data_IF_120699074158
#
_entry.id   IF_120699074158
#
_cell.length_a   1.000
_cell.length_b   1.000
_cell.length_c   1.000
_cell.angle_alpha   90.00
_cell.angle_beta   90.00
_cell.angle_gamma   90.00
#
_symmetry.space_group_name_H-M   'P 1'
#
loop_
_entity.id
_entity.type
_entity.pdbx_description
1 polymer ?
#
# COMPACT_ATOMS: atom_id res chain seq x y z
N UNK A 1 9.90 -15.81 -2.13
CA UNK A 1 11.12 -15.52 -2.95
C UNK A 1 10.60 -15.47 -4.04
N UNK A 2 11.40 -14.55 -5.36
CA UNK A 2 11.19 -15.13 -6.44
C UNK A 2 12.66 -15.54 -7.14
N UNK A 3 12.32 -16.19 -7.95
CA UNK A 3 13.37 -17.18 -8.39
C UNK A 3 13.37 -16.57 -10.07
N UNK A 4 14.45 -16.84 -10.76
CA UNK A 4 14.54 -16.32 -11.72
C UNK A 4 14.78 -14.85 -12.48
N UNK A 5 15.66 -14.03 -11.70
CA UNK A 5 16.06 -12.64 -11.52
C UNK A 5 17.05 -12.67 -11.70
N UNK A 6 17.45 -12.43 -12.82
CA UNK A 6 19.02 -11.76 -13.91
C UNK A 6 19.62 -11.13 -12.66
N UNK A 7 19.36 -9.70 -12.15
CA UNK A 7 19.28 -8.49 -11.43
C UNK A 7 18.72 -7.62 -10.77
N UNK A 8 18.99 -7.28 -9.81
CA UNK A 8 18.92 -6.01 -9.33
C UNK A 8 17.90 -5.50 -9.75
N UNK A 9 17.83 -4.58 -11.01
CA UNK A 9 16.61 -3.99 -11.64
C UNK A 9 15.44 -4.70 -12.05
N UNK A 10 15.97 -5.99 -12.45
CA UNK A 10 14.88 -6.83 -12.71
C UNK A 10 14.00 -6.91 -11.30
N UNK A 11 14.60 -7.32 -10.23
CA UNK A 11 14.17 -7.50 -9.06
C UNK A 11 13.13 -6.75 -8.63
N UNK A 12 13.65 -5.05 -8.93
CA UNK A 12 13.16 -4.04 -8.55
C UNK A 12 11.57 -3.59 -9.68
N UNK A 13 12.05 -4.23 -10.94
CA UNK A 13 10.58 -4.01 -11.44
C UNK A 13 9.69 -5.33 -10.99
N UNK A 14 9.95 -6.24 -11.08
CA UNK A 14 8.99 -7.54 -10.36
C UNK A 14 8.18 -6.84 -8.92
N UNK A 15 9.21 -6.07 -8.49
CA UNK A 15 8.32 -5.11 -7.18
C UNK A 15 7.51 -4.05 -7.54
N UNK A 16 7.93 -3.14 -8.12
CA UNK A 16 7.12 -2.45 -8.40
C UNK A 16 5.86 -3.23 -9.51
N UNK A 17 5.40 -3.81 -10.08
CA UNK A 17 4.26 -4.58 -10.54
C UNK A 17 3.40 -4.95 -9.55
N UNK A 18 3.85 -5.53 -8.70
CA UNK A 18 2.99 -5.78 -7.35
C UNK A 18 2.83 -4.86 -6.69
N UNK A 19 3.34 -3.46 -6.53
CA UNK A 19 2.75 -2.49 -5.97
C UNK A 19 2.03 -1.91 -6.85
N UNK A 20 2.13 -1.92 -7.80
CA UNK A 20 0.75 -1.35 -8.95
C UNK A 20 -0.42 -2.49 -9.16
N UNK A 21 -0.59 -3.60 -8.69
CA UNK A 21 -1.62 -4.46 -8.91
C UNK A 21 -2.66 -4.16 -7.85
N UNK A 22 -1.48 -4.11 -6.01
CA UNK A 22 -2.11 -3.86 -4.85
C UNK A 22 -2.49 -2.76 -4.73
N UNK A 23 -1.67 -1.58 -5.23
CA UNK A 23 -2.32 -0.25 -4.61
C UNK A 23 -3.99 -0.18 -5.86
N UNK A 24 -4.33 -1.03 -6.55
CA UNK A 24 -5.48 -0.86 -7.09
C UNK A 24 -7.11 -0.78 -6.30
N UNK A 25 -7.60 0.28 -6.03
CA UNK A 25 -8.66 0.51 -5.21
C UNK A 25 -9.67 -1.25 -5.17
N UNK A 26 -9.23 -1.59 -3.53
CA UNK A 26 -10.13 -2.70 -3.60
C UNK A 26 -11.65 -2.53 -3.06
N UNK A 27 -12.45 -2.97 -3.78
CA UNK A 27 -13.98 -2.61 -3.58
C UNK A 27 -14.59 -3.62 -2.36
N UNK A 28 -14.92 -3.46 -1.56
CA UNK A 28 -15.19 -3.73 -0.05
C UNK A 28 -16.98 -3.29 0.44
N UNK A 29 -18.12 -3.37 0.58
CA UNK A 29 -18.99 -3.20 0.87
C UNK A 29 -19.67 -1.71 -0.02
N UNK A 30 -19.24 -2.20 -1.05
CA UNK A 30 -19.85 -0.29 -1.95
C UNK A 30 -19.11 0.27 -1.82
N UNK A 31 -17.83 0.11 -1.28
CA UNK A 31 -16.89 1.58 -0.96
C UNK A 31 -15.46 0.92 -1.60
N UNK A 32 -14.71 1.87 -1.82
CA UNK A 32 -13.60 1.42 -2.58
C UNK A 32 -12.71 1.97 -1.56
N UNK A 33 -11.87 1.25 -1.61
CA UNK A 33 -10.71 1.26 0.07
C UNK A 33 -9.32 1.52 -0.73
N UNK A 34 -8.35 2.66 -0.35
CA UNK A 34 -7.40 3.08 -1.03
C UNK A 34 -6.31 2.02 -0.36
N UNK A 35 -5.46 0.80 -1.10
CA UNK A 35 -4.44 0.04 -0.58
C UNK A 35 -3.20 0.77 -0.30
N UNK A 36 -2.33 0.80 -0.16
CA UNK A 36 -0.79 0.54 -0.08
C UNK A 36 -0.13 -0.46 0.77
N UNK A 37 1.37 -0.75 0.07
CA UNK A 37 2.41 -1.80 0.42
C UNK A 37 3.26 -1.27 0.32
N UNK A 38 4.09 -1.82 1.20
CA UNK A 38 6.18 -2.01 1.74
C UNK A 38 6.45 -3.13 0.95
N UNK A 39 7.00 -2.97 0.12
CA UNK A 39 8.10 -4.07 -0.57
C UNK A 39 9.50 -3.65 -0.19
N UNK A 40 10.10 -4.58 0.66
CA UNK A 40 11.68 -4.68 0.59
C UNK A 40 12.49 -5.68 -0.19
N UNK A 41 13.52 -5.38 -0.72
CA UNK A 41 13.82 -6.11 -1.72
C UNK A 41 15.90 -6.77 -1.07
N UNK A 42 15.62 -7.58 -0.78
CA UNK A 42 17.49 -8.27 -0.96
C UNK A 42 17.44 -8.86 -1.71
N UNK A 43 19.15 -9.29 -2.65
CA UNK A 43 19.67 -10.12 -3.83
C UNK A 43 20.74 -10.53 -3.78
N UNK A 44 20.83 -12.28 -4.17
CA UNK A 44 22.08 -12.83 -3.70
C UNK A 44 22.50 -12.60 -4.79
N UNK A 45 24.02 -12.73 -5.00
CA UNK A 45 25.13 -12.36 -4.14
C UNK A 45 25.18 -10.55 -3.67
N UNK A 46 24.64 -9.81 -3.90
CA UNK A 46 25.11 -9.21 -3.70
C UNK A 46 25.06 -7.74 -2.63
N UNK A 47 23.80 -8.38 -1.69
CA UNK A 47 23.72 -7.68 -0.35
C UNK A 47 24.47 -9.10 0.51
N UNK A 48 24.26 -10.18 0.67
CA UNK A 48 24.83 -11.28 1.54
C UNK A 48 24.45 -12.65 0.53
N UNK A 49 25.63 -13.52 1.20
CA UNK A 49 25.72 -15.04 0.95
C UNK A 49 24.60 -15.43 1.80
N UNK A 50 24.71 -15.33 3.14
CA UNK A 50 23.29 -15.97 3.67
C UNK A 50 21.87 -15.30 3.86
N UNK A 51 21.15 -16.89 3.87
CA UNK A 51 19.83 -16.69 3.47
C UNK A 51 19.38 -15.97 4.57
N UNK A 52 19.39 -16.25 5.77
CA UNK A 52 18.72 -15.55 7.26
C UNK A 52 19.20 -14.27 6.73
N UNK A 53 20.70 -13.55 6.65
CA UNK A 53 20.95 -12.04 6.24
C UNK A 53 20.40 -11.22 5.23
N UNK A 54 20.13 -12.33 4.25
CA UNK A 54 19.09 -11.65 2.86
C UNK A 54 17.43 -11.32 3.21
N UNK A 55 16.89 -12.46 4.09
CA UNK A 55 15.68 -12.36 4.91
C UNK A 55 15.73 -11.12 5.86
N UNK A 56 16.60 -10.77 6.40
CA UNK A 56 16.92 -9.69 7.67
C UNK A 56 17.18 -8.23 6.77
N UNK A 57 17.70 -8.58 5.44
CA UNK A 57 17.68 -6.96 5.12
C UNK A 57 16.55 -6.65 4.12
N UNK A 58 15.98 -7.41 3.97
CA UNK A 58 14.86 -7.46 3.05
C UNK A 58 13.31 -6.78 3.93
N UNK A 59 13.33 -7.25 5.55
CA UNK A 59 12.53 -6.83 6.49
C UNK A 59 12.75 -5.83 6.74
N UNK A 60 13.93 -5.22 6.82
CA UNK A 60 14.70 -3.95 6.93
C UNK A 60 14.02 -2.82 6.34
N UNK A 61 14.48 -3.45 4.84
CA UNK A 61 14.34 -2.52 4.10
C UNK A 61 12.50 -2.34 3.91
N UNK A 62 11.97 -3.23 3.90
CA UNK A 62 10.29 -2.78 4.17
C UNK A 62 10.52 -2.13 5.40
N UNK A 63 10.36 -1.92 5.98
CA UNK A 63 10.10 -1.73 7.17
C UNK A 63 10.57 -0.12 7.61
N UNK A 64 11.56 -0.18 6.93
CA UNK A 64 11.83 1.78 6.70
C UNK A 64 10.99 2.22 5.78
N UNK A 65 10.62 1.49 4.27
CA UNK A 65 9.70 2.09 3.33
C UNK A 65 7.86 2.64 4.04
N UNK A 66 7.81 1.47 4.87
CA UNK A 66 6.36 1.46 6.03
C UNK A 66 6.48 2.33 7.11
N UNK A 67 7.84 2.65 7.63
CA UNK A 67 7.49 3.84 8.43
C UNK A 67 7.26 5.29 7.87
N UNK A 68 8.22 5.55 6.63
CA UNK A 68 8.12 6.28 5.96
C UNK A 68 6.89 6.44 5.02
N UNK A 69 5.63 5.51 4.98
CA UNK A 69 4.41 5.70 4.41
C UNK A 69 3.16 6.28 5.47
N UNK A 70 3.55 5.64 6.46
CA UNK A 70 2.73 6.22 7.96
C UNK A 70 2.86 7.55 8.45
N UNK A 71 3.58 8.10 8.02
CA UNK A 71 3.75 9.60 8.11
C UNK A 71 3.04 10.66 6.88
N UNK A 72 2.81 9.59 5.83
CA UNK A 72 2.18 10.49 5.07
C UNK A 72 0.46 10.32 4.73
N UNK A 73 0.19 9.09 5.36
CA UNK A 73 -1.38 8.42 5.58
C UNK A 73 -2.28 9.00 6.33
N UNK A 74 -2.33 10.06 6.81
CA UNK A 74 -3.27 10.93 7.43
C UNK A 74 -4.49 9.71 6.90
N UNK A 75 -5.11 9.54 7.73
CA UNK A 75 -6.53 9.02 7.88
C UNK A 75 -7.80 9.87 7.14
N UNK A 76 -8.50 9.09 5.96
CA UNK A 76 -9.27 10.14 5.30
C UNK A 76 -10.56 10.67 6.64
N UNK A 77 -10.82 11.35 6.58
CA UNK A 77 -12.06 11.83 7.23
C UNK A 77 -13.02 12.15 6.25
N UNK A 78 -14.20 11.46 6.89
CA UNK A 78 -15.43 10.95 6.05
C UNK A 78 -15.88 12.37 6.18
N UNK A 79 -16.26 12.93 4.38
CA UNK A 79 -17.15 14.10 4.75
C UNK A 79 -18.26 13.86 5.70
N UNK A 80 -19.02 15.11 5.67
CA UNK A 80 -20.08 14.97 6.89
C UNK A 80 -21.40 14.69 6.42
N UNK A 81 -22.39 14.05 6.83
CA UNK A 81 -23.30 13.53 6.28
C UNK A 81 -24.05 14.12 4.89
N UNK A 82 -24.49 13.79 4.16
CA UNK A 82 -25.23 15.27 3.45
C UNK A 82 -26.51 15.37 4.47
N UNK A 83 -26.44 17.13 4.39
CA UNK A 83 -27.85 18.04 5.58
C UNK A 83 -28.86 17.64 5.20
N UNK A 84 -29.57 16.67 6.38
CA UNK A 84 -31.09 16.21 6.24
C UNK A 84 -32.22 17.39 5.81
N UNK A 85 -32.07 17.42 4.38
CA UNK A 85 -33.14 18.58 3.98
C UNK A 85 -34.30 18.31 5.09
N UNK A 86 -34.49 19.63 5.58
CA UNK A 86 -35.85 20.50 6.08
C UNK A 86 -36.23 20.30 5.54
N UNK A 87 -37.59 18.97 5.62
CA UNK A 87 -39.24 19.55 5.00
C UNK A 87 -39.90 20.74 5.44
N UNK A 88 -39.51 21.36 4.97
CA UNK A 88 -40.19 22.46 5.64
C UNK A 88 -41.42 22.50 5.07
N UNK A 89 -42.61 21.35 5.91
CA UNK A 89 -44.15 21.46 5.18
C UNK A 89 -44.95 22.18 6.02
N UNK A 90 -44.12 23.66 5.49
CA UNK A 90 -45.32 24.75 6.37
C UNK A 90 -46.94 24.69 5.67
N UNK A 91 -47.51 24.74 6.43
CA UNK A 91 -49.00 25.08 6.47
C UNK A 91 -49.76 25.74 4.89
N UNK A 92 -50.61 25.62 4.38
CA UNK A 92 -52.01 25.91 3.42
C UNK A 92 -52.97 25.07 3.52
N UNK A 93 -53.91 26.36 3.41
CA UNK A 93 -55.33 25.98 3.91
C UNK A 93 -56.14 24.59 3.10
#
# INVERSE_FOLDING_TARGET
MINDVENQSAARAAAGKLVSVVEQPFRFEGRELPLKVSVGLSVYPDHDSDLEALMSLADLDMYRIKRSLRRRCRPRRNPPPPAAGGRSHADRP
#
